data_IF_364266758189
#
_entry.id   IF_364266758189
#
_cell.length_a   1.000
_cell.length_b   1.000
_cell.length_c   1.000
_cell.angle_alpha   90.00
_cell.angle_beta   90.00
_cell.angle_gamma   90.00
#
_symmetry.space_group_name_H-M   'P 1'
#
loop_
_entity.id
_entity.type
_entity.pdbx_description
1 polymer ?
#
# COMPACT_ATOMS: atom_id res chain seq x y z
N UNK A 1 12.52 -17.97 6.26
CA UNK A 1 12.65 -17.19 7.44
C UNK A 1 11.21 -17.08 8.27
N UNK A 2 11.34 -17.67 9.59
CA UNK A 2 10.43 -17.60 10.32
C UNK A 2 9.14 -16.11 10.41
N UNK A 3 9.41 -15.15 9.75
CA UNK A 3 8.63 -14.17 9.79
C UNK A 3 7.85 -13.84 8.57
N UNK A 4 8.24 -14.76 7.47
CA UNK A 4 7.90 -14.70 6.17
C UNK A 4 6.80 -15.94 6.35
N UNK A 5 7.35 -17.07 6.94
CA UNK A 5 6.20 -18.18 7.55
C UNK A 5 5.08 -17.46 8.08
N UNK A 6 5.03 -16.66 9.04
CA UNK A 6 4.24 -16.55 10.10
C UNK A 6 2.97 -15.79 9.16
N UNK A 7 3.87 -14.42 7.88
CA UNK A 7 2.70 -14.16 7.45
C UNK A 7 2.23 -14.89 6.07
N UNK A 8 2.54 -15.78 5.67
CA UNK A 8 2.32 -16.89 5.02
C UNK A 8 1.02 -17.77 5.72
N UNK A 9 1.15 -18.17 6.96
CA UNK A 9 0.30 -18.70 8.30
C UNK A 9 -0.96 -17.65 7.49
N UNK A 10 -0.61 -16.62 7.75
CA UNK A 10 -1.85 -14.88 8.39
C UNK A 10 -2.56 -15.18 7.25
N UNK A 11 -2.01 -15.55 6.06
CA UNK A 11 -2.87 -15.24 4.54
C UNK A 11 -3.42 -16.07 4.25
N UNK A 12 -2.98 -17.05 5.20
CA UNK A 12 -3.62 -18.81 4.57
C UNK A 12 -2.70 -20.06 3.59
N UNK A 13 -1.84 -19.29 3.28
CA UNK A 13 -0.85 -20.15 2.36
C UNK A 13 0.60 -20.76 2.66
N UNK A 14 0.02 -20.97 4.32
CA UNK A 14 0.87 -21.70 4.82
C UNK A 14 0.41 -22.66 6.41
N UNK A 15 -0.21 -23.55 6.54
CA UNK A 15 -0.62 -23.82 7.96
C UNK A 15 0.08 -24.10 9.25
N UNK A 16 1.14 -24.10 9.59
CA UNK A 16 2.93 -23.77 10.60
C UNK A 16 3.96 -23.66 10.25
N UNK A 17 4.62 -23.07 11.09
CA UNK A 17 6.20 -22.79 11.06
C UNK A 17 7.18 -23.60 10.57
N UNK A 18 8.39 -23.63 10.47
CA UNK A 18 8.85 -24.98 10.19
C UNK A 18 9.60 -25.63 11.56
N UNK A 19 9.34 -24.83 12.59
CA UNK A 19 9.48 -25.21 14.05
C UNK A 19 8.99 -24.16 15.41
N UNK A 20 8.91 -25.33 16.64
CA UNK A 20 8.34 -23.94 17.12
C UNK A 20 9.62 -22.88 18.04
N UNK A 21 9.30 -21.88 17.34
CA UNK A 21 10.41 -20.76 18.26
C UNK A 21 10.28 -20.41 19.84
N UNK A 22 11.72 -20.15 19.93
CA UNK A 22 12.03 -19.93 21.14
C UNK A 22 11.49 -18.26 21.86
N UNK A 23 11.85 -18.18 22.66
CA UNK A 23 11.04 -16.91 23.84
C UNK A 23 12.20 -15.65 23.17
N UNK A 24 13.22 -15.61 22.38
CA UNK A 24 14.00 -14.56 21.92
C UNK A 24 13.69 -14.44 20.25
N UNK A 25 12.91 -15.94 19.35
CA UNK A 25 12.91 -15.77 17.77
C UNK A 25 11.38 -15.12 18.22
N UNK A 26 10.60 -15.37 19.28
CA UNK A 26 8.89 -14.54 19.45
C UNK A 26 9.33 -13.37 19.55
N UNK A 27 10.08 -13.36 20.06
CA UNK A 27 10.07 -11.44 20.28
C UNK A 27 11.18 -10.58 19.42
N UNK A 28 12.00 -11.22 18.53
CA UNK A 28 12.76 -10.98 17.41
C UNK A 28 11.47 -10.57 16.24
N UNK A 29 10.57 -11.40 16.19
CA UNK A 29 9.22 -11.43 15.49
C UNK A 29 8.28 -10.57 15.87
N UNK A 30 7.91 -10.40 16.58
CA UNK A 30 7.17 -9.09 16.99
C UNK A 30 8.03 -8.27 17.01
N UNK A 31 9.09 -7.72 16.98
CA UNK A 31 9.80 -6.46 16.83
C UNK A 31 9.70 -6.07 15.27
N UNK A 32 9.71 -7.19 14.44
CA UNK A 32 9.72 -7.35 13.12
C UNK A 32 8.13 -7.02 12.57
N UNK A 33 7.28 -7.22 13.01
CA UNK A 33 6.07 -6.91 12.76
C UNK A 33 5.62 -5.55 12.82
N UNK A 34 6.32 -4.94 14.22
CA UNK A 34 6.50 -3.80 14.55
C UNK A 34 7.07 -3.17 13.56
N UNK A 35 8.15 -2.87 13.31
CA UNK A 35 9.27 -2.22 12.20
C UNK A 35 8.23 -2.28 10.80
N UNK A 36 8.08 -3.44 10.21
CA UNK A 36 6.78 -2.87 8.96
C UNK A 36 5.39 -2.90 8.88
N UNK A 37 5.12 -2.74 10.47
CA UNK A 37 3.92 -2.27 10.37
C UNK A 37 2.70 -3.32 10.03
N UNK A 38 2.85 -4.58 10.40
CA UNK A 38 2.47 -5.82 9.80
C UNK A 38 1.96 -6.39 11.49
N UNK A 39 2.04 -5.91 12.64
CA UNK A 39 1.75 -6.19 14.00
C UNK A 39 0.05 -6.91 13.81
N UNK A 40 -0.42 -6.72 13.48
CA UNK A 40 -2.06 -7.13 13.21
C UNK A 40 -1.72 -8.65 12.21
N UNK A 41 -1.57 -8.32 11.10
CA UNK A 41 -1.50 -9.18 10.24
C UNK A 41 -0.60 -10.56 10.93
N UNK A 42 0.16 -10.19 11.34
CA UNK A 42 1.43 -11.56 11.99
C UNK A 42 0.38 -11.83 13.20
N UNK A 43 -0.31 -11.29 14.13
CA UNK A 43 -0.68 -11.80 15.10
C UNK A 43 -1.77 -12.71 14.66
N UNK A 44 -2.91 -12.29 13.45
CA UNK A 44 -3.36 -13.42 12.70
C UNK A 44 -2.82 -14.67 12.37
N UNK A 45 -1.92 -14.68 12.30
CA UNK A 45 -1.07 -15.32 12.02
C UNK A 45 -0.81 -16.48 13.06
N UNK A 46 -0.63 -15.69 14.20
CA UNK A 46 0.06 -16.22 15.35
C UNK A 46 -1.41 -17.23 16.27
N UNK A 47 -2.84 -16.60 15.57
CA UNK A 47 -4.11 -17.43 15.81
C UNK A 47 -4.28 -18.46 14.94
N UNK A 48 -3.78 -18.75 14.00
CA UNK A 48 -4.00 -20.14 13.44
C UNK A 48 -3.30 -20.97 13.77
N UNK A 49 -1.56 -20.70 14.29
CA UNK A 49 -0.46 -21.47 14.87
C UNK A 49 -1.30 -22.53 15.58
N UNK A 50 -0.85 -23.80 15.41
CA UNK A 50 -0.80 -24.94 16.45
C UNK A 50 -0.63 -24.71 17.79
N UNK A 51 -1.10 -25.20 19.29
CA UNK A 51 -0.72 -24.20 20.64
C UNK A 51 0.59 -24.52 20.41
N UNK A 52 1.32 -25.43 20.62
CA UNK A 52 2.54 -25.58 20.58
C UNK A 52 3.79 -24.84 19.65
N UNK A 53 3.33 -24.22 18.79
CA UNK A 53 4.25 -23.03 18.22
C UNK A 53 3.61 -21.43 18.79
N UNK A 54 3.00 -21.32 19.49
CA UNK A 54 2.63 -20.15 19.90
C UNK A 54 3.16 -19.73 21.12
N UNK A 55 3.36 -18.10 20.87
CA UNK A 55 4.31 -17.38 21.91
C UNK A 55 4.02 -17.68 23.51
N UNK A 56 5.28 -17.32 24.23
CA UNK A 56 4.84 -17.08 25.46
C UNK A 56 3.49 -16.15 26.27
N UNK A 57 2.91 -17.05 27.12
CA UNK A 57 1.72 -15.80 27.33
C UNK A 57 1.79 -14.25 27.62
N UNK A 58 3.01 -14.08 28.05
CA UNK A 58 3.04 -12.43 28.48
C UNK A 58 2.93 -11.76 26.90
N UNK A 59 3.99 -12.65 25.98
CA UNK A 59 3.99 -11.75 24.75
C UNK A 59 3.12 -12.02 23.69
N UNK A 60 1.96 -13.17 24.16
CA UNK A 60 0.81 -13.38 23.59
C UNK A 60 0.15 -12.20 23.71
N UNK A 61 -0.16 -12.02 25.15
CA UNK A 61 -1.10 -11.10 25.30
C UNK A 61 -0.75 -9.67 25.21
N UNK A 62 0.25 -9.14 25.38
CA UNK A 62 0.97 -8.00 25.02
C UNK A 62 0.83 -7.67 22.94
N UNK A 63 0.61 -8.73 22.73
CA UNK A 63 0.74 -8.78 20.99
C UNK A 63 -1.03 -8.65 20.89
N UNK A 64 -1.57 -9.23 21.27
CA UNK A 64 -3.21 -8.98 21.40
C UNK A 64 -3.85 -7.59 21.65
N UNK A 65 -3.37 -7.31 22.85
CA UNK A 65 -3.94 -5.93 22.99
C UNK A 65 -3.37 -4.89 21.56
N UNK A 66 -2.12 -4.98 21.11
CA UNK A 66 -1.64 -4.13 20.34
C UNK A 66 -2.94 -4.48 19.23
N UNK A 67 -3.35 -5.48 18.60
CA UNK A 67 -3.95 -5.86 17.69
C UNK A 67 -5.42 -5.15 18.03
N UNK A 68 -5.31 -5.78 19.28
CA UNK A 68 -7.23 -5.21 19.33
C UNK A 68 -7.37 -3.14 19.04
N UNK A 69 -6.14 -2.91 19.76
CA UNK A 69 -6.23 -1.38 19.29
C UNK A 69 -6.09 -1.18 17.78
N UNK A 70 -5.47 -1.93 17.21
CA UNK A 70 -5.61 -1.31 15.30
C UNK A 70 -6.92 -2.33 14.83
N UNK A 71 -7.52 -3.25 15.33
CA UNK A 71 -8.76 -3.52 14.89
C UNK A 71 -10.16 -2.12 15.58
N UNK A 72 -9.86 -1.67 16.61
CA UNK A 72 -10.91 -0.35 16.85
C UNK A 72 -10.54 0.60 16.12
N UNK A 73 -9.25 1.08 15.94
CA UNK A 73 -8.64 2.09 15.11
C UNK A 73 -9.45 2.09 13.71
N UNK A 74 -9.25 0.76 12.91
CA UNK A 74 -9.84 0.81 11.56
C UNK A 74 -11.30 0.64 11.54
N UNK A 75 -12.01 0.17 12.22
CA UNK A 75 -13.31 0.19 13.06
C UNK A 75 -13.78 1.79 12.78
N UNK A 76 -12.86 2.58 13.34
CA UNK A 76 -13.20 3.74 13.48
C UNK A 76 -12.97 4.90 12.47
N UNK A 77 -11.52 4.49 11.62
CA UNK A 77 -10.90 5.33 10.51
C UNK A 77 -12.37 4.73 9.43
N UNK A 78 -12.82 3.44 9.05
CA UNK A 78 -13.72 3.37 8.23
C UNK A 78 -14.97 4.48 8.09
N UNK A 79 -15.37 4.06 8.89
CA UNK A 79 -16.67 5.00 9.33
C UNK A 79 -16.53 6.63 8.98
N UNK A 80 -15.20 7.13 9.68
CA UNK A 80 -14.80 8.57 9.37
C UNK A 80 -14.46 8.51 7.81
N UNK A 81 -13.53 7.72 7.21
CA UNK A 81 -13.14 7.77 5.75
C UNK A 81 -14.39 7.89 5.02
N UNK A 82 -15.96 6.92 5.18
CA UNK A 82 -17.07 7.33 4.33
C UNK A 82 -17.60 8.48 4.97
N UNK A 83 -17.45 8.96 5.99
CA UNK A 83 -18.22 10.21 6.08
C UNK A 83 -17.23 11.62 5.20
N UNK A 84 -16.54 11.48 5.35
CA UNK A 84 -15.30 12.33 4.49
C UNK A 84 -15.74 12.42 3.03
N UNK A 85 -16.25 11.13 2.38
CA UNK A 85 -15.98 10.91 0.86
C UNK A 85 -17.33 11.33 1.01
N UNK A 86 -18.75 11.40 1.60
CA UNK A 86 -19.71 11.61 1.82
C UNK A 86 -19.78 13.41 1.63
N UNK A 87 -19.14 13.58 2.86
CA UNK A 87 -19.27 15.63 2.87
C UNK A 87 -18.66 16.01 1.24
N UNK A 88 -17.52 15.42 0.89
CA UNK A 88 -16.97 15.99 -0.78
C UNK A 88 -18.13 16.08 -1.09
N UNK A 89 -18.31 14.83 -1.78
CA UNK A 89 -19.72 14.52 -2.58
C UNK A 89 -21.06 15.60 -2.65
N UNK A 90 -21.67 15.33 -1.16
CA UNK A 90 -22.82 16.63 -0.85
C UNK A 90 -22.16 17.90 -1.38
N UNK A 91 -20.33 18.21 -1.07
CA UNK A 91 -20.20 19.70 -1.27
C UNK A 91 -19.73 19.69 -2.79
N UNK A 92 -20.12 18.69 -3.57
CA UNK A 92 -19.75 18.67 -5.29
C UNK A 92 -18.55 18.37 -6.24
N UNK A 93 -17.49 17.48 -5.07
CA UNK A 93 -16.32 17.21 -5.25
C UNK A 93 -16.29 15.70 -4.79
N UNK A 94 -16.94 15.15 -6.03
CA UNK A 94 -16.82 13.24 -5.74
C UNK A 94 -15.31 13.11 -5.69
N UNK A 95 -14.92 11.92 -5.34
CA UNK A 95 -13.93 11.45 -4.83
C UNK A 95 -13.76 9.82 -4.60
N UNK A 96 -12.63 9.00 -4.88
CA UNK A 96 -12.19 7.84 -4.09
C UNK A 96 -11.00 7.86 -3.44
N UNK A 97 -10.89 6.85 -2.23
CA UNK A 97 -10.10 6.61 -1.44
C UNK A 97 -9.03 5.77 -1.74
N UNK A 98 -8.03 6.53 -2.41
CA UNK A 98 -6.90 5.87 -3.27
C UNK A 98 -6.19 4.48 -2.61
N UNK A 99 -5.72 4.37 -1.72
CA UNK A 99 -4.79 3.43 -0.73
C UNK A 99 -5.81 3.44 1.02
N UNK A 100 -4.86 2.83 1.85
CA UNK A 100 -5.27 2.35 3.33
C UNK A 100 -6.89 1.53 3.48
N UNK A 101 -7.40 2.43 3.65
CA UNK A 101 -9.05 1.84 3.77
C UNK A 101 -9.27 1.52 2.94
N UNK A 102 -9.00 1.98 1.47
CA UNK A 102 -9.69 1.67 0.22
C UNK A 102 -8.91 0.22 -0.07
N UNK A 103 -8.14 -0.10 0.28
CA UNK A 103 -7.19 -1.32 -0.32
C UNK A 103 -7.35 -2.34 0.60
N UNK A 104 -7.73 -1.98 2.21
CA UNK A 104 -8.25 -2.79 3.09
C UNK A 104 -9.36 -3.59 2.92
N UNK A 105 -10.58 -2.76 1.74
CA UNK A 105 -11.47 -3.85 1.44
C UNK A 105 -11.84 -5.07 0.90
N UNK A 106 -9.69 -5.04 0.13
CA UNK A 106 -9.44 -6.45 -0.95
C UNK A 106 -9.00 -7.20 -0.11
N UNK A 107 -8.68 -7.22 1.71
CA UNK A 107 -8.21 -8.10 2.32
C UNK A 107 -9.15 -9.30 3.15
N UNK A 108 -9.33 -9.92 1.68
CA UNK A 108 -10.33 -11.67 2.23
C UNK A 108 -9.37 -12.68 1.64
N UNK A 109 -9.95 -13.50 2.59
CA UNK A 109 -9.10 -14.60 2.31
C UNK A 109 -9.97 -15.97 2.87
N UNK A 110 -10.66 -16.80 1.87
CA UNK A 110 -11.44 -17.97 2.01
C UNK A 110 -10.24 -19.11 2.72
N UNK A 111 -10.96 -19.52 3.98
CA UNK A 111 -10.64 -20.56 4.72
C UNK A 111 -11.36 -22.13 4.21
N UNK A 112 -10.94 -22.50 3.48
CA UNK A 112 -11.65 -24.01 3.26
C UNK A 112 -10.90 -24.81 4.71
N UNK A 113 -11.79 -25.17 5.04
CA UNK A 113 -12.06 -26.46 6.39
C UNK A 113 -11.01 -27.66 5.43
N UNK A 114 -9.66 -28.03 5.91
CA UNK A 114 -8.58 -28.88 5.53
C UNK A 114 -7.94 -28.60 4.30
N UNK A 115 -7.90 -27.92 3.55
CA UNK A 115 -7.07 -27.72 2.23
C UNK A 115 -6.77 -26.06 1.89
N UNK A 116 -5.80 -26.19 1.46
CA UNK A 116 -4.75 -24.61 1.07
C UNK A 116 -6.05 -23.88 0.93
N UNK A 117 -5.62 -22.31 1.44
CA UNK A 117 -6.24 -21.40 1.28
C UNK A 117 -6.51 -21.71 -0.54
N UNK A 118 -8.13 -21.77 -1.02
CA UNK A 118 -7.87 -21.16 -2.85
C UNK A 118 -8.63 -19.36 -2.62
N UNK A 119 -7.76 -19.01 -3.24
CA UNK A 119 -8.71 -17.59 -3.78
C UNK A 119 -9.17 -17.64 -4.95
N UNK A 120 -10.68 -17.53 -4.75
CA UNK A 120 -11.62 -18.02 -5.38
C UNK A 120 -11.51 -16.39 -6.40
N UNK A 121 -11.22 -16.65 -7.59
CA UNK A 121 -11.83 -14.97 -8.10
C UNK A 121 -13.38 -15.02 -8.85
N UNK A 122 -14.14 -13.55 -7.79
CA UNK A 122 -15.12 -13.39 -7.91
C UNK A 122 -15.03 -13.36 -9.57
N UNK A 123 -15.48 -13.79 -10.75
CA UNK A 123 -15.97 -12.94 -11.84
C UNK A 123 -17.45 -13.15 -12.13
N UNK A 124 -18.39 -12.05 -12.64
CA UNK A 124 -19.68 -12.12 -12.41
C UNK A 124 -20.36 -12.92 -13.05
N UNK A 125 -20.00 -14.10 -13.89
CA UNK A 125 -20.31 -15.04 -14.97
C UNK A 125 -19.47 -16.35 -14.66
N UNK A 126 -20.57 -17.23 -13.53
CA UNK A 126 -20.16 -18.46 -13.89
C UNK A 126 -21.25 -18.95 -13.25
N UNK A 127 -22.42 -19.84 -13.84
CA UNK A 127 -23.44 -20.50 -13.91
C UNK A 127 -23.80 -21.23 -12.68
N UNK A 128 -24.65 -21.42 -11.96
CA UNK A 128 -25.19 -21.60 -10.79
C UNK A 128 -25.89 -22.93 -11.46
N UNK A 129 -24.71 -24.34 -11.48
CA UNK A 129 -25.10 -25.54 -11.34
C UNK A 129 -23.52 -26.49 -10.67
N UNK A 130 -23.38 -26.35 -9.19
CA UNK A 130 -22.76 -27.77 -8.36
C UNK A 130 -22.87 -27.37 -7.07
N UNK A 131 -23.79 -28.11 -6.76
CA UNK A 131 -24.49 -28.13 -5.22
C UNK A 131 -23.20 -28.98 -4.46
N UNK A 132 -22.11 -28.32 -4.35
CA UNK A 132 -21.40 -29.10 -3.27
C UNK A 132 -21.09 -28.12 -1.93
N UNK A 133 -21.83 -28.73 -0.89
CA UNK A 133 -22.12 -27.90 0.72
C UNK A 133 -20.64 -28.04 1.36
N UNK A 134 -19.65 -26.92 0.58
CA UNK A 134 -18.35 -26.87 1.52
C UNK A 134 -18.37 -25.13 1.87
N UNK A 135 -18.81 -25.58 3.08
CA UNK A 135 -19.20 -23.66 3.28
C UNK A 135 -17.85 -23.40 4.05
N UNK A 136 -16.99 -22.67 3.12
CA UNK A 136 -16.04 -21.56 2.66
C UNK A 136 -16.70 -20.56 3.77
N UNK A 137 -15.76 -20.19 4.77
CA UNK A 137 -15.79 -18.69 5.45
C UNK A 137 -15.12 -18.39 5.07
N UNK A 138 -15.60 -17.23 4.38
CA UNK A 138 -14.84 -15.88 3.58
C UNK A 138 -14.49 -14.98 5.13
N UNK A 139 -12.74 -15.07 5.22
CA UNK A 139 -12.09 -13.91 6.25
C UNK A 139 -11.87 -12.80 5.90
N UNK A 140 -12.40 -11.80 6.70
CA UNK A 140 -11.97 -10.34 6.29
C UNK A 140 -11.18 -9.81 7.44
N UNK A 141 -9.78 -9.80 6.92
CA UNK A 141 -8.50 -9.44 7.17
C UNK A 141 -8.11 -7.70 7.27
N UNK A 142 -9.18 -6.82 6.90
CA UNK A 142 -8.76 -5.48 7.05
C UNK A 142 -8.50 -4.63 8.51
N UNK A 143 -9.82 -5.60 9.24
CA UNK A 143 -9.49 -4.92 10.41
C UNK A 143 -7.86 -5.33 11.16
N UNK A 144 -7.08 -6.34 10.77
CA UNK A 144 -5.84 -6.43 11.18
C UNK A 144 -4.96 -5.54 10.82
N UNK A 145 -5.20 -5.16 9.17
CA UNK A 145 -3.90 -4.20 8.56
C UNK A 145 -3.58 -2.69 9.81
N UNK A 146 -2.45 -2.43 9.89
CA UNK A 146 -2.08 -1.03 10.14
C UNK A 146 -2.90 0.03 9.90
N UNK A 147 -3.53 0.83 10.02
CA UNK A 147 -4.21 2.03 9.81
C UNK A 147 -2.90 3.15 9.55
N UNK A 148 -3.80 3.53 8.63
CA UNK A 148 -3.00 5.26 8.45
C UNK A 148 -3.38 6.36 8.18
N UNK A 149 -3.08 7.32 7.31
CA UNK A 149 -4.02 8.12 6.49
C UNK A 149 -4.90 8.06 5.50
N UNK A 150 -5.68 8.83 5.18
CA UNK A 150 -6.95 8.90 4.31
C UNK A 150 -6.91 9.86 3.29
N UNK A 151 -6.12 9.17 2.30
CA UNK A 151 -5.60 9.60 0.64
C UNK A 151 -6.98 9.51 0.00
N UNK A 152 -7.54 10.82 -0.57
CA UNK A 152 -9.21 11.25 -1.43
C UNK A 152 -8.71 11.95 -2.29
N UNK A 153 -8.47 11.23 -3.49
CA UNK A 153 -8.16 12.14 -4.93
C UNK A 153 -9.95 12.24 -5.45
N UNK A 154 -10.03 13.85 -5.28
CA UNK A 154 -11.11 14.49 -5.82
C UNK A 154 -10.99 14.88 -7.07
N UNK A 155 -12.28 14.55 -8.02
CA UNK A 155 -12.54 14.98 -9.70
C UNK A 155 -12.86 16.84 -9.50
N UNK A 156 -11.95 17.12 -10.40
CA UNK A 156 -12.16 18.61 -11.24
C UNK A 156 -11.01 19.14 -11.06
N UNK A 157 -11.40 20.58 -11.28
CA UNK A 157 -9.85 21.56 -11.42
C UNK A 157 -9.02 21.69 -9.98
N UNK A 158 -8.08 21.40 -10.13
CA UNK A 158 -7.00 22.04 -8.59
C UNK A 158 -7.35 23.08 -8.05
N UNK A 159 -8.01 24.26 -8.79
CA UNK A 159 -8.02 25.36 -8.53
C UNK A 159 -9.30 25.83 -7.35
N UNK A 160 -10.35 24.79 -8.00
CA UNK A 160 -11.54 24.72 -7.44
C UNK A 160 -11.50 23.86 -6.15
N UNK A 161 -10.41 22.63 -6.33
CA UNK A 161 -10.42 21.54 -4.91
C UNK A 161 -9.45 22.62 -4.02
N UNK A 162 -8.52 24.04 -4.44
CA UNK A 162 -7.19 24.53 -3.70
C UNK A 162 -8.57 25.37 -2.93
N UNK A 163 -9.61 26.15 -3.94
CA UNK A 163 -10.12 27.14 -2.85
C UNK A 163 -11.25 26.44 -2.42
N UNK A 164 -11.56 25.29 -2.64
CA UNK A 164 -12.50 24.58 -1.29
C UNK A 164 -12.16 24.35 -0.37
N UNK A 165 -10.79 24.14 -0.29
CA UNK A 165 -10.01 23.26 1.04
C UNK A 165 -9.66 24.62 1.58
N UNK A 166 -9.13 26.24 1.07
CA UNK A 166 -8.83 27.35 1.91
C UNK A 166 -10.15 28.01 2.41
N UNK A 167 -11.28 27.45 2.38
CA UNK A 167 -12.52 28.05 2.97
C UNK A 167 -12.57 26.68 4.44
N UNK A 168 -11.75 26.10 4.44
CA UNK A 168 -11.72 25.13 5.71
C UNK A 168 -10.61 25.55 6.30
N UNK A 169 -9.47 25.62 5.31
CA UNK A 169 -8.02 25.49 5.94
C UNK A 169 -7.32 26.68 5.24
N UNK A 170 -7.47 28.04 5.81
CA UNK A 170 -6.89 29.05 5.19
C UNK A 170 -5.85 29.16 4.57
N UNK A 171 -4.77 28.72 5.96
CA UNK A 171 -3.37 28.75 5.90
C UNK A 171 -2.53 27.35 5.39
N UNK A 172 -3.11 26.88 4.24
CA UNK A 172 -3.06 25.25 3.76
C UNK A 172 -1.60 25.23 3.23
N UNK A 173 -0.89 24.25 2.71
CA UNK A 173 0.31 24.60 2.29
C UNK A 173 0.29 23.03 1.12
N UNK A 174 -0.38 23.59 0.17
CA UNK A 174 -0.53 22.48 -1.28
C UNK A 174 1.06 21.96 -1.64
N UNK A 175 1.11 20.79 -1.94
CA UNK A 175 2.62 20.19 -2.56
C UNK A 175 1.72 19.94 -4.34
N UNK A 176 2.37 19.30 -4.90
CA UNK A 176 2.20 18.54 -5.94
C UNK A 176 1.14 17.99 -6.33
N UNK A 177 0.75 17.36 -5.51
CA UNK A 177 -0.17 16.35 -5.75
C UNK A 177 -1.15 16.34 -4.86
N UNK A 178 -0.99 17.05 -3.41
CA UNK A 178 -2.13 16.75 -2.43
C UNK A 178 -2.11 18.22 -1.46
N UNK A 179 -3.13 18.63 -0.56
CA UNK A 179 -3.03 19.14 0.46
C UNK A 179 -3.69 18.82 1.77
N UNK A 180 -2.83 18.96 2.82
CA UNK A 180 -3.32 18.49 3.75
C UNK A 180 -4.90 19.09 4.31
N UNK A 181 -5.95 18.48 4.96
CA UNK A 181 -6.67 18.59 5.00
C UNK A 181 -7.48 18.14 6.35
N UNK A 182 -6.97 18.82 7.50
CA UNK A 182 -7.64 18.23 9.16
C UNK A 182 -8.31 18.86 9.49
N UNK A 183 -9.63 18.88 8.93
CA UNK A 183 -11.23 19.33 9.38
C UNK A 183 -11.61 17.82 10.30
N UNK A 184 -11.23 16.86 10.18
CA UNK A 184 -11.69 15.77 11.30
C UNK A 184 -11.04 15.47 12.30
N UNK A 185 -11.16 15.50 13.61
CA UNK A 185 -10.26 15.56 14.67
C UNK A 185 -9.78 14.28 14.87
N UNK A 186 -8.59 13.56 14.91
CA UNK A 186 -7.72 12.51 14.69
C UNK A 186 -7.71 12.09 13.63
N UNK A 187 -8.15 12.21 12.46
CA UNK A 187 -7.91 12.08 11.18
C UNK A 187 -6.84 12.87 10.41
N UNK A 188 -5.92 12.21 9.63
CA UNK A 188 -4.94 12.77 8.93
C UNK A 188 -5.15 12.35 7.60
N UNK A 189 -5.91 13.34 6.66
CA UNK A 189 -6.56 13.25 5.75
C UNK A 189 -5.82 14.47 4.03
N UNK A 190 -5.44 13.71 3.47
CA UNK A 190 -4.54 14.36 2.15
C UNK A 190 -5.60 14.62 0.99
N UNK A 191 -5.75 15.63 0.92
CA UNK A 191 -6.98 15.79 -0.73
C UNK A 191 -5.94 15.46 -1.85
N UNK A 192 -6.00 15.11 -2.75
CA UNK A 192 -5.04 14.53 -3.80
C UNK A 192 -5.71 15.36 -5.28
N UNK A 193 -5.01 15.93 -5.20
CA UNK A 193 -4.98 16.33 -7.12
C UNK A 193 -4.91 15.46 -8.05
N UNK A 194 -3.71 14.69 -7.86
CA UNK A 194 -3.73 13.78 -8.80
C UNK A 194 -2.78 12.52 -7.64
N UNK A 195 -3.73 11.26 -8.67
CA UNK A 195 -2.87 10.09 -7.31
C UNK A 195 -1.59 10.35 -7.22
N UNK A 196 -1.01 10.13 -7.81
CA UNK A 196 1.03 10.26 -7.68
C UNK A 196 1.40 10.95 -9.19
N UNK A 197 2.75 11.07 -8.99
CA UNK A 197 3.85 11.57 -10.21
C UNK A 197 4.93 10.93 -10.24
N UNK A 198 5.81 11.05 -11.52
CA UNK A 198 7.11 10.49 -11.32
C UNK A 198 8.14 11.83 -11.05
N UNK A 199 9.48 11.28 -11.09
CA UNK A 199 10.36 12.78 -11.06
C UNK A 199 10.57 12.91 -12.76
N UNK A 200 10.92 12.02 -13.45
CA UNK A 200 10.99 12.22 -14.84
C UNK A 200 9.54 12.57 -15.72
N UNK A 201 9.64 14.02 -16.38
CA UNK A 201 8.63 14.30 -16.76
C UNK A 201 8.24 13.74 -17.94
N UNK A 202 8.93 12.45 -19.01
CA UNK A 202 8.02 11.77 -20.00
C UNK A 202 7.43 10.92 -19.33
N UNK A 203 7.87 10.31 -18.24
CA UNK A 203 7.12 9.40 -17.47
C UNK A 203 5.64 9.91 -16.63
N UNK A 204 5.92 10.67 -16.00
CA UNK A 204 5.44 11.40 -15.44
C UNK A 204 3.67 12.14 -16.11
N UNK A 205 4.26 12.64 -17.81
CA UNK A 205 2.96 12.92 -18.25
C UNK A 205 2.57 11.85 -19.19
N UNK A 206 2.97 10.46 -18.90
CA UNK A 206 2.42 9.36 -19.06
C UNK A 206 1.32 8.76 -18.10
N UNK A 207 1.82 8.78 -16.88
CA UNK A 207 1.16 8.38 -15.75
C UNK A 207 -0.07 9.69 -15.23
N UNK A 208 0.14 10.58 -15.49
CA UNK A 208 -1.02 11.83 -15.74
C UNK A 208 -1.84 11.71 -17.07
N UNK A 209 -1.51 10.83 -18.22
CA UNK A 209 -2.41 10.61 -19.14
C UNK A 209 -3.46 9.09 -18.71
N UNK A 210 -2.49 8.60 -17.89
CA UNK A 210 -3.77 6.93 -17.53
C UNK A 210 -4.21 7.70 -15.87
N UNK A 211 -3.90 8.17 -15.46
CA UNK A 211 -4.87 8.85 -14.31
C UNK A 211 -6.19 9.50 -14.95
N UNK A 212 -6.02 10.20 -16.01
CA UNK A 212 -6.99 11.34 -16.38
C UNK A 212 -8.31 10.13 -17.64
N UNK A 213 -7.83 9.07 -18.07
CA UNK A 213 -8.10 8.34 -18.68
C UNK A 213 -9.36 7.38 -17.73
N UNK A 214 -8.24 7.26 -16.73
CA UNK A 214 -9.42 6.07 -15.46
C UNK A 214 -10.03 7.19 -14.40
N UNK A 215 -9.98 8.40 -14.92
CA UNK A 215 -10.89 9.51 -13.89
C UNK A 215 -12.41 8.97 -13.67
N UNK A 216 -13.15 9.16 -15.28
CA UNK A 216 -14.58 8.72 -15.35
C UNK A 216 -15.10 7.22 -14.65
N UNK A 217 -13.96 6.27 -15.07
CA UNK A 217 -14.63 5.23 -14.18
C UNK A 217 -14.40 4.70 -12.96
N UNK A 218 -13.79 5.52 -12.21
CA UNK A 218 -13.71 5.97 -10.73
C UNK A 218 -14.61 6.58 -10.49
N UNK A 219 -14.72 7.45 -10.87
CA UNK A 219 -16.36 8.71 -10.28
C UNK A 219 -17.71 7.63 -10.30
N UNK A 220 -17.85 6.41 -10.80
CA UNK A 220 -18.57 5.59 -10.79
C UNK A 220 -19.34 4.51 -9.36
N UNK A 221 -18.01 4.84 -9.09
CA UNK A 221 -17.81 4.09 -7.88
C UNK A 221 -17.96 5.35 -6.26
N UNK A 222 -17.82 6.65 -6.79
CA UNK A 222 -18.07 7.15 -5.71
C UNK A 222 -19.17 7.68 -5.61
N UNK A 223 -20.18 7.70 -6.28
CA UNK A 223 -21.61 7.79 -6.84
C UNK A 223 -22.22 6.89 -5.79
N UNK A 224 -21.98 5.55 -4.86
CA UNK A 224 -22.53 4.80 -3.99
C UNK A 224 -22.65 5.46 -2.53
N UNK A 225 -23.68 5.88 -1.85
CA UNK A 225 -23.66 5.96 -0.61
C UNK A 225 -23.68 5.00 0.70
N UNK A 226 -23.54 3.70 0.01
CA UNK A 226 -23.48 2.49 0.45
C UNK A 226 -22.11 1.89 1.26
N UNK A 227 -21.26 2.00 0.29
CA UNK A 227 -19.77 1.64 0.19
C UNK A 227 -18.61 2.83 0.40
N UNK A 228 -17.72 2.32 1.06
CA UNK A 228 -16.25 3.35 0.27
C UNK A 228 -16.27 3.63 -0.54
N UNK A 229 -15.82 4.43 -1.50
CA UNK A 229 -15.62 4.49 -2.99
C UNK A 229 -14.14 4.56 -2.86
N UNK A 230 -13.87 3.56 -4.10
CA UNK A 230 -12.24 2.80 -4.37
C UNK A 230 -11.72 2.61 -6.24
N UNK A 231 -10.93 3.15 -6.41
CA UNK A 231 -10.20 3.17 -7.71
C UNK A 231 -11.02 1.42 -8.23
N UNK A 232 -11.13 1.18 -9.48
CA UNK A 232 -10.94 0.37 -10.10
C UNK A 232 -9.76 -0.85 -10.12
N UNK A 233 -9.75 -2.43 -9.95
CA UNK A 233 -8.26 -2.95 -10.12
C UNK A 233 -7.46 -2.68 -11.40
N UNK A 234 -8.07 -2.24 -12.42
CA UNK A 234 -7.07 -2.19 -13.30
C UNK A 234 -6.19 -0.47 -12.92
N UNK A 235 -6.90 0.39 -12.32
CA UNK A 235 -6.49 1.37 -11.84
C UNK A 235 -5.25 1.30 -11.10
N UNK A 236 -5.55 0.15 -10.00
CA UNK A 236 -4.88 0.00 -8.72
C UNK A 236 -4.12 -0.77 -8.52
N UNK A 237 -3.94 -1.81 -9.56
CA UNK A 237 -2.19 -3.09 -10.30
C UNK A 237 -1.30 -1.36 -10.92
N UNK A 238 -2.04 -0.35 -11.24
CA UNK A 238 -0.70 0.60 -11.70
C UNK A 238 -0.46 1.62 -10.54
N UNK A 239 -1.27 2.11 -9.48
CA UNK A 239 -1.32 2.78 -9.17
C UNK A 239 -0.25 2.74 -7.67
N UNK A 240 -0.86 1.37 -6.95
CA UNK A 240 -0.75 1.20 -5.73
C UNK A 240 1.15 0.88 -6.29
N UNK A 241 1.39 0.06 -7.02
CA UNK A 241 3.02 0.19 -7.87
C UNK A 241 3.91 1.22 -7.82
N UNK A 242 2.85 2.40 -8.63
CA UNK A 242 3.93 3.10 -8.39
C UNK A 242 3.78 4.31 -7.23
N UNK A 243 2.98 4.37 -6.48
CA UNK A 243 2.92 4.47 -5.54
C UNK A 243 3.94 3.86 -4.15
N UNK A 244 4.21 2.61 -4.39
CA UNK A 244 5.61 1.86 -3.62
C UNK A 244 7.05 2.47 -4.40
N UNK A 245 6.80 2.50 -5.30
CA UNK A 245 7.89 3.00 -6.15
C UNK A 245 8.08 4.39 -5.71
N UNK A 246 7.49 5.18 -5.54
CA UNK A 246 7.70 6.72 -5.02
C UNK A 246 8.18 6.61 -3.39
N UNK A 247 8.04 5.95 -2.56
CA UNK A 247 8.22 5.89 -1.78
C UNK A 247 9.72 5.18 -1.14
N UNK A 248 9.88 3.87 -2.27
CA UNK A 248 10.95 3.93 -2.55
C UNK A 248 11.75 4.96 -1.91
N UNK A 249 12.12 5.96 -3.02
CA UNK A 249 12.94 6.97 -3.02
C UNK A 249 12.75 7.93 -2.39
N UNK A 250 11.83 8.28 -1.73
CA UNK A 250 11.01 9.25 -0.77
C UNK A 250 12.10 9.35 0.42
N UNK A 251 11.18 7.87 1.11
CA UNK A 251 11.25 8.44 2.56
C UNK A 251 11.68 6.33 3.00
N UNK A 252 11.19 5.44 1.69
CA UNK A 252 12.06 3.90 2.01
C UNK A 252 10.11 3.17 2.18
N UNK A 253 10.23 2.26 2.59
CA UNK A 253 8.82 1.32 2.29
C UNK A 253 8.64 -0.49 3.02
N UNK A 254 7.85 -0.65 3.19
CA UNK A 254 7.91 -1.56 4.54
C UNK A 254 6.99 -2.51 3.71
N UNK A 255 6.61 -3.99 4.22
CA UNK A 255 6.08 -5.35 3.49
C UNK A 255 4.79 -5.28 3.70
N UNK A 256 4.08 -3.83 4.84
CA UNK A 256 2.88 -3.70 4.78
C UNK A 256 2.37 -3.26 3.24
N UNK A 257 3.25 -1.73 2.60
CA UNK A 257 2.32 -1.98 1.26
C UNK A 257 2.81 -2.80 0.00
N UNK A 258 3.57 -3.99 0.22
CA UNK A 258 3.91 -5.19 -0.43
C UNK A 258 2.45 -5.89 -0.29
N UNK A 259 2.39 -6.29 1.05
CA UNK A 259 0.95 -6.40 1.58
C UNK A 259 -0.75 -6.26 0.75
N UNK A 260 -0.58 -4.82 0.93
CA UNK A 260 -1.44 -3.93 0.31
C UNK A 260 -1.27 -4.51 -1.51
N UNK A 261 -0.43 -4.41 -2.04
CA UNK A 261 -0.35 -4.82 -3.17
C UNK A 261 -0.45 -6.17 -3.96
N UNK A 262 -0.01 -7.44 -2.70
CA UNK A 262 -0.70 -8.67 -2.76
C UNK A 262 -2.18 -9.12 -3.25
N UNK A 263 -2.57 -7.84 -2.83
CA UNK A 263 -4.26 -8.40 -1.82
C UNK A 263 -4.90 -8.14 -3.65
N UNK A 264 -4.21 -6.64 -3.77
CA UNK A 264 -4.57 -6.21 -5.30
C UNK A 264 -4.74 -7.15 -6.08
N UNK A 265 -3.54 -7.83 -6.51
CA UNK A 265 -3.08 -8.95 -7.42
C UNK A 265 -3.97 -10.14 -7.26
N UNK A 266 -4.52 -10.63 -6.13
CA UNK A 266 -5.28 -11.72 -5.62
C UNK A 266 -6.59 -11.72 -6.46
N UNK A 267 -6.67 -10.12 -6.39
CA UNK A 267 -8.12 -10.25 -6.89
C UNK A 267 -8.51 -10.65 -8.41
N UNK A 268 -6.96 -11.45 -9.07
CA UNK A 268 -7.16 -11.41 -10.32
C UNK A 268 -7.17 -10.70 -11.23
N UNK A 269 -7.06 -11.22 -12.89
CA UNK A 269 -7.00 -10.63 -13.83
C UNK A 269 -7.16 -11.17 -15.08
N UNK A 270 -7.99 -10.87 -16.22
CA UNK A 270 -7.90 -11.68 -17.41
C UNK A 270 -6.33 -11.55 -18.29
N UNK A 271 -5.78 -11.92 -19.00
CA UNK A 271 -4.63 -11.89 -19.67
C UNK A 271 -4.43 -10.45 -20.60
N UNK A 272 -5.66 -9.91 -21.12
CA UNK A 272 -5.88 -9.02 -21.79
C UNK A 272 -5.58 -7.40 -20.39
N UNK A 273 -6.19 -7.62 -18.78
CA UNK A 273 -5.89 -6.48 -18.18
C UNK A 273 -4.09 -7.08 -17.77
N UNK A 274 -3.76 -7.95 -17.74
CA UNK A 274 -2.41 -8.08 -17.57
C UNK A 274 -1.68 -7.37 -18.34
N UNK A 275 -2.03 -7.48 -19.59
CA UNK A 275 -0.65 -6.94 -20.94
C UNK A 275 -1.20 -5.85 -21.10
N UNK A 276 -2.44 -4.88 -20.30
CA UNK A 276 -2.77 -3.44 -20.39
C UNK A 276 -2.54 -2.91 -19.64
N UNK A 277 -2.03 -3.71 -18.06
CA UNK A 277 -1.33 -3.14 -16.82
C UNK A 277 0.33 -3.11 -17.22
N UNK A 278 0.56 -4.32 -17.75
CA UNK A 278 1.78 -4.21 -18.79
C UNK A 278 2.64 -3.21 -19.12
N UNK A 279 1.67 -3.24 -20.33
CA UNK A 279 1.88 -1.87 -21.33
C UNK A 279 2.03 -0.56 -20.57
N UNK A 280 1.47 -0.34 -19.87
CA UNK A 280 1.48 0.93 -18.97
C UNK A 280 2.46 0.93 -18.34
N UNK A 281 2.62 0.12 -17.26
CA UNK A 281 4.12 -0.20 -16.38
C UNK A 281 5.93 0.12 -17.55
N UNK A 282 5.70 -0.38 -18.88
CA UNK A 282 6.60 -0.44 -19.61
C UNK A 282 6.73 0.79 -19.77
N UNK A 283 5.71 1.68 -20.30
CA UNK A 283 5.60 2.99 -20.80
C UNK A 283 5.75 3.87 -19.46
N UNK A 284 6.32 3.28 -18.38
CA UNK A 284 6.60 4.46 -17.09
C UNK A 284 7.75 3.82 -16.89
N UNK A 285 8.68 2.67 -17.66
CA UNK A 285 10.12 2.35 -17.80
C UNK A 285 9.69 1.46 -15.70
N UNK A 286 8.77 0.58 -15.65
CA UNK A 286 8.68 0.02 -14.11
C UNK A 286 8.86 -1.08 -14.10
N UNK A 287 8.94 -2.03 -15.74
CA UNK A 287 9.17 -3.50 -15.77
C UNK A 287 9.88 -4.06 -14.42
N UNK A 288 11.28 -3.54 -14.58
CA UNK A 288 12.34 -4.03 -13.52
C UNK A 288 11.72 -3.89 -12.43
N UNK A 289 11.31 -2.73 -11.67
CA UNK A 289 10.34 -2.79 -10.41
C UNK A 289 9.53 -3.55 -10.43
N UNK A 290 8.58 -3.62 -11.44
CA UNK A 290 7.76 -5.04 -11.36
C UNK A 290 7.85 -6.20 -10.76
N UNK A 291 9.40 -6.53 -11.76
CA UNK A 291 9.48 -7.85 -11.35
C UNK A 291 10.58 -7.91 -10.24
N UNK A 292 11.02 -6.93 -9.94
CA UNK A 292 11.41 -6.92 -8.37
C UNK A 292 10.42 -7.39 -7.27
N UNK A 293 9.35 -6.75 -7.46
CA UNK A 293 8.23 -6.52 -6.38
C UNK A 293 7.80 -8.18 -6.75
N UNK A 294 7.37 -8.87 -7.95
CA UNK A 294 6.90 -9.99 -7.99
C UNK A 294 7.90 -11.43 -7.34
N UNK A 295 8.93 -10.56 -7.56
CA UNK A 295 9.79 -11.60 -6.34
C UNK A 295 9.95 -12.06 -4.68
N UNK A 296 9.97 -10.22 -4.52
CA UNK A 296 9.50 -10.60 -2.72
C UNK A 296 8.36 -10.64 -2.82
N UNK A 297 7.24 -10.69 -3.73
CA UNK A 297 6.00 -11.40 -2.74
C UNK A 297 5.59 -12.28 -2.98
N UNK A 298 6.65 -13.20 -4.05
CA UNK A 298 6.69 -14.61 -3.82
C UNK A 298 7.53 -14.84 -2.81
N UNK A 299 8.57 -14.46 -2.68
CA UNK A 299 9.50 -14.99 -1.00
C UNK A 299 8.83 -14.84 0.14
N UNK A 300 8.15 -13.90 0.18
CA UNK A 300 7.53 -13.02 1.48
C UNK A 300 6.22 -14.03 2.14
N UNK A 301 5.43 -13.54 0.95
CA UNK A 301 4.32 -14.02 0.78
C UNK A 301 3.52 -15.09 0.44
N UNK A 302 4.52 -15.73 -0.45
CA UNK A 302 4.29 -16.81 -1.56
C UNK A 302 2.89 -16.99 -2.27
N UNK A 303 3.19 -15.84 -3.32
CA UNK A 303 1.75 -15.31 -3.88
C UNK A 303 1.73 -16.70 -5.40
N UNK A 304 0.52 -16.65 -5.28
CA UNK A 304 0.16 -17.84 -6.30
C UNK A 304 1.00 -16.97 -7.87
N UNK A 305 1.17 -18.11 -8.84
CA UNK A 305 2.26 -17.61 -10.13
C UNK A 305 0.76 -16.98 -11.20
N UNK A 306 -0.29 -17.03 -10.71
CA UNK A 306 -1.45 -16.91 -11.84
C UNK A 306 -1.55 -15.65 -11.30
N UNK A 307 -1.02 -14.67 -10.09
CA UNK A 307 -1.39 -13.58 -9.63
C UNK A 307 -0.43 -13.05 -9.85
N UNK A 308 0.72 -13.13 -11.08
CA UNK A 308 1.92 -12.40 -11.20
C UNK A 308 1.56 -11.87 -12.44
N UNK A 309 2.08 -10.29 -12.60
CA UNK A 309 1.83 -9.98 -13.75
C UNK A 309 3.29 -9.68 -14.68
N UNK A 310 4.08 -10.33 -14.41
CA UNK A 310 5.71 -10.57 -15.15
C UNK A 310 6.22 -11.90 -14.45
N UNK A 311 7.27 -12.03 -14.74
CA UNK A 311 7.77 -13.13 -13.98
C UNK A 311 9.10 -12.11 -13.16
N UNK A 312 9.63 -13.27 -12.29
CA UNK A 312 10.10 -12.43 -11.31
C UNK A 312 11.53 -12.40 -11.38
N UNK A 313 11.86 -10.91 -11.35
CA UNK A 313 13.60 -11.06 -11.10
C UNK A 313 14.10 -11.14 -10.04
N UNK A 314 14.89 -11.94 -9.59
CA UNK A 314 15.76 -12.37 -8.08
C UNK A 314 16.53 -11.26 -8.30
N UNK A 315 17.29 -10.64 -8.79
CA UNK A 315 18.67 -9.98 -8.50
C UNK A 315 18.19 -8.59 -8.23
N UNK A 316 17.21 -7.85 -9.01
CA UNK A 316 16.85 -6.52 -8.36
C UNK A 316 15.64 -6.91 -7.34
N UNK A 317 14.90 -8.01 -6.93
CA UNK A 317 14.13 -8.34 -5.87
C UNK A 317 14.82 -8.54 -4.62
N UNK A 318 16.10 -9.43 -4.38
CA UNK A 318 16.60 -9.79 -3.68
C UNK A 318 17.48 -8.37 -2.95
N UNK A 319 17.87 -7.53 -3.94
CA UNK A 319 18.51 -5.49 -3.17
C UNK A 319 17.11 -5.50 -2.76
N UNK A 320 15.68 -5.07 -3.49
CA UNK A 320 14.36 -4.44 -3.16
C UNK A 320 14.24 -5.01 -1.12
N UNK A 321 14.09 -6.39 -1.06
CA UNK A 321 14.19 -6.76 -0.40
C UNK A 321 14.78 -6.43 1.02
N UNK A 322 16.31 -6.59 0.84
CA UNK A 322 16.92 -5.73 1.55
C UNK A 322 17.09 -4.29 2.08
N UNK A 323 16.43 -3.52 0.92
CA UNK A 323 16.30 -2.22 1.36
C UNK A 323 14.93 -1.98 2.12
N UNK A 324 13.77 -3.15 2.19
CA UNK A 324 12.49 -3.17 2.55
C UNK A 324 12.81 -3.18 4.10
N UNK A 325 14.00 -4.61 3.99
CA UNK A 325 14.19 -5.14 5.65
C UNK A 325 14.82 -3.89 6.62
N UNK A 326 15.91 -3.23 5.63
CA UNK A 326 16.44 -2.28 6.67
C UNK A 326 15.79 -1.03 7.00
N UNK A 327 14.77 -0.72 6.01
CA UNK A 327 14.12 0.58 6.28
C UNK A 327 13.35 0.60 7.25
N UNK A 328 12.43 -0.42 7.26
CA UNK A 328 11.09 -0.80 7.31
C UNK A 328 9.80 -0.14 7.17
N UNK A 329 8.96 0.24 7.57
CA UNK A 329 8.01 0.98 7.34
C UNK A 329 8.29 2.56 7.15
N UNK A 330 7.77 2.89 5.84
CA UNK A 330 7.91 4.36 5.26
C UNK A 330 9.70 4.75 5.70
N UNK A 331 10.61 3.87 5.92
CA UNK A 331 12.04 4.31 6.65
C UNK A 331 12.07 4.71 7.75
N UNK A 332 11.63 4.59 9.05
CA UNK A 332 11.14 5.11 9.79
C UNK A 332 12.42 4.16 10.67
N UNK A 333 13.04 3.54 10.88
CA UNK A 333 14.60 2.29 11.14
C UNK A 333 15.55 2.69 10.00
N UNK A 334 15.52 3.46 9.24
CA UNK A 334 16.82 3.50 8.16
C UNK A 334 17.89 4.66 9.28
N UNK A 335 18.71 4.41 9.76
CA UNK A 335 19.84 5.31 9.90
C UNK A 335 20.29 6.06 8.82
N UNK A 336 19.96 5.77 7.96
CA UNK A 336 20.26 6.81 6.37
C UNK A 336 19.47 7.90 6.20
N UNK A 337 18.24 7.63 6.92
CA UNK A 337 17.37 9.07 6.30
C UNK A 337 16.78 9.30 7.29
N UNK A 338 17.53 9.45 9.25
CA UNK A 338 16.96 10.06 10.12
C UNK A 338 17.57 11.40 10.06
N UNK A 339 16.84 12.62 10.55
CA UNK A 339 17.36 13.61 10.63
C UNK A 339 18.21 13.45 11.74
N UNK A 340 19.65 14.22 11.82
CA UNK A 340 20.52 13.91 13.17
C UNK A 340 20.62 15.12 13.67
N UNK A 341 20.34 15.20 15.05
CA UNK A 341 20.05 16.66 15.90
C UNK A 341 21.47 17.24 15.45
N UNK A 342 21.20 18.84 14.71
CA UNK A 342 22.00 19.82 14.52
C UNK A 342 22.73 19.83 13.48
N UNK A 343 21.99 18.95 12.07
CA UNK A 343 22.19 18.89 10.81
C UNK A 343 21.68 20.00 10.70
N UNK A 344 23.03 20.56 9.23
CA UNK A 344 21.92 21.45 8.68
C UNK A 344 20.92 20.29 7.22
N UNK A 345 19.64 21.07 6.66
CA UNK A 345 19.02 20.67 6.11
C UNK A 345 19.66 20.46 4.34
N UNK A 346 20.70 20.81 4.03
CA UNK A 346 21.52 20.52 3.22
C UNK A 346 22.50 19.40 3.20
N UNK A 347 23.06 19.33 4.59
CA UNK A 347 23.88 17.61 4.93
C UNK A 347 22.54 16.46 4.11
N UNK A 348 21.47 16.99 5.35
CA UNK A 348 20.27 15.91 5.37
C UNK A 348 19.95 15.58 3.86
N UNK A 349 19.44 16.59 3.07
CA UNK A 349 19.50 16.72 1.54
C UNK A 349 20.15 15.87 0.96
N UNK A 350 21.95 16.14 0.95
CA UNK A 350 23.17 15.33 0.02
C UNK A 350 22.94 13.83 0.86
N UNK A 351 22.81 13.30 2.19
CA UNK A 351 22.93 11.96 2.51
C UNK A 351 21.41 11.52 2.12
N UNK A 352 20.63 11.81 1.69
CA UNK A 352 18.87 11.32 0.80
C UNK A 352 19.40 11.32 -0.60
N UNK A 353 20.18 11.80 -1.17
CA UNK A 353 20.60 11.53 -2.36
C UNK A 353 21.66 10.74 -3.02
N UNK A 354 22.65 10.82 -1.90
CA UNK A 354 23.83 9.65 -1.82
C UNK A 354 22.98 8.52 -1.50
N UNK A 355 21.82 8.49 -0.72
CA UNK A 355 21.30 6.75 -0.10
C UNK A 355 20.71 6.41 -1.82
N UNK A 356 19.60 7.37 -2.40
CA UNK A 356 19.42 7.20 -3.80
C UNK A 356 20.03 6.83 -4.76
N UNK A 357 21.07 7.19 -4.59
CA UNK A 357 22.41 7.09 -5.62
C UNK A 357 22.30 5.14 -5.57
N UNK A 358 22.48 4.59 -4.90
CA UNK A 358 22.41 3.08 -4.67
C UNK A 358 21.29 2.82 -6.37
N UNK A 359 20.07 3.11 -5.92
CA UNK A 359 19.01 2.70 -6.95
C UNK A 359 19.78 3.48 -8.51
N UNK A 360 20.17 4.27 -8.72
CA UNK A 360 21.13 4.69 -10.35
C UNK A 360 20.93 3.46 -11.60
N UNK A 361 22.10 2.50 -10.82
CA UNK A 361 21.86 1.34 -11.53
C UNK A 361 20.23 0.52 -12.24
N UNK A 362 19.75 0.67 -11.36
CA UNK A 362 18.48 -0.02 -11.62
C UNK A 362 17.20 0.64 -12.31
N UNK A 363 17.17 1.82 -11.29
CA UNK A 363 15.87 3.14 -11.97
C UNK A 363 16.53 4.52 -12.17
N UNK A 364 17.85 4.28 -13.17
CA UNK A 364 17.94 5.93 -13.65
C UNK A 364 17.15 7.30 -13.76
N UNK A 365 16.52 6.82 -14.69
CA UNK A 365 15.41 7.74 -15.03
C UNK A 365 15.07 8.44 -13.70
N UNK A 366 14.05 8.04 -12.52
CA UNK A 366 13.68 8.22 -11.57
C UNK A 366 14.83 9.21 -10.62
N UNK A 367 16.17 8.41 -9.95
CA UNK A 367 16.89 8.86 -9.44
C UNK A 367 17.98 10.28 -10.13
N UNK A 368 17.98 10.12 -11.12
CA UNK A 368 18.48 11.40 -11.76
C UNK A 368 17.80 12.51 -12.17
N UNK A 369 16.57 12.34 -12.42
CA UNK A 369 15.52 13.41 -12.38
C UNK A 369 15.21 13.93 -10.96
N UNK A 370 15.17 12.98 -10.33
CA UNK A 370 14.61 13.33 -8.53
C UNK A 370 15.16 14.71 -8.36
N UNK A 371 16.65 15.29 -8.14
CA UNK A 371 16.86 16.65 -7.69
C UNK A 371 16.42 17.66 -8.52
N UNK A 372 15.99 17.54 -9.95
CA UNK A 372 15.65 18.35 -10.81
C UNK A 372 14.54 18.99 -10.59
N UNK A 373 14.10 17.43 -9.97
CA UNK A 373 12.26 17.56 -9.54
C UNK A 373 11.85 18.85 -8.48
N UNK A 374 12.95 18.36 -7.40
CA UNK A 374 12.97 18.61 -5.62
C UNK A 374 12.93 20.02 -6.36
N UNK A 375 14.13 20.72 -6.85
CA UNK A 375 14.18 22.10 -7.21
C UNK A 375 13.15 22.94 -7.80
N UNK A 376 12.48 22.28 -9.19
CA UNK A 376 11.58 22.99 -9.78
C UNK A 376 10.41 22.78 -8.64
N UNK A 377 10.02 21.64 -8.05
CA UNK A 377 8.66 21.48 -7.11
C UNK A 377 9.23 23.23 -6.06
N UNK A 378 10.40 23.08 -5.39
CA UNK A 378 10.83 24.45 -4.45
C UNK A 378 9.95 25.55 -4.90
N UNK A 379 10.70 26.28 -6.17
CA UNK A 379 9.93 27.18 -6.78
C UNK A 379 8.24 27.28 -6.86
N UNK A 380 8.11 26.19 -7.74
CA UNK A 380 6.88 26.31 -7.61
C UNK A 380 5.74 26.03 -6.92
N UNK A 381 6.43 26.14 -5.30
CA UNK A 381 5.47 26.35 -3.85
C UNK A 381 5.83 27.59 -3.88
N UNK A 382 7.06 28.10 -4.20
CA UNK A 382 7.05 29.68 -3.58
C UNK A 382 5.74 30.28 -4.90
N UNK A 383 5.66 30.12 -5.82
CA UNK A 383 4.18 30.34 -6.51
C UNK A 383 2.88 30.59 -6.08
N UNK A 384 2.83 29.17 -5.76
CA UNK A 384 1.83 29.08 -4.79
C UNK A 384 0.83 28.97 -3.72
N UNK A 385 1.88 29.14 -2.64
CA UNK A 385 1.79 29.52 -1.00
C UNK A 385 1.81 31.48 -1.28
#
# INVERSE_FOLDING_TARGET
>A
MLFFELLQTAIGNRQALTHAPSAEEWSELYALAQKQALTGIAFHGVELLPEGQRPPKPLLMQWYMATERIKAMNAELDRKALGVAHKFLDDGFPGVILKGQGIAKLYRVEQVENSKLKIENCHPECDATHNTQNTTQEKDLSFYRTPGDIDIWLHGKREDILEYVRKHVPDCKPVYHHVDFPVVEGLAIEVHFTPSWMNAPMTNRRLQRFFREHALSSLSSSLSFKALPIPGLTFNRVYILVHIYRHLFAEGIGLRQLLDYYFVLCQGFTEEEREATMRTLRSLRMQRFAGAVMWVLKQVFDIDDRCMLIAPDEHEGRFLLEEIMQAGNFGQYDERLQYQQGESALRWGLRKVKRNFRFVRSYPSEVLWSPLFKLWHYFWRRRHL
#
